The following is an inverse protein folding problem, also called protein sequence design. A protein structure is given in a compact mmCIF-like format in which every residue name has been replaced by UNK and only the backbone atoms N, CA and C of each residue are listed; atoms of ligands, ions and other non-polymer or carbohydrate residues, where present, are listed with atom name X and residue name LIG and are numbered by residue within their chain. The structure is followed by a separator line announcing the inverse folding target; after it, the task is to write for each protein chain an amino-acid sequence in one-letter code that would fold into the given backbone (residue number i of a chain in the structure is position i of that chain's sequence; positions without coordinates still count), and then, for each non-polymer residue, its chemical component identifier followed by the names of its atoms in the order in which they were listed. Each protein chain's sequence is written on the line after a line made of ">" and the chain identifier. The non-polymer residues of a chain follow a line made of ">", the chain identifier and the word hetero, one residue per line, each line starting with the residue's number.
data_IF_112877240040
#
_entry.id   IF_112877240040
#
_cell.length_a   1.000
_cell.length_b   1.000
_cell.length_c   1.000
_cell.angle_alpha   90.00
_cell.angle_beta   90.00
_cell.angle_gamma   90.00
#
_symmetry.space_group_name_H-M   'P 1'
#
loop_
_entity.id
_entity.type
_entity.pdbx_description
1 polymer ?
#
# COMPACT_ATOMS: atom_id res chain seq x y z
N UNK A 1 16.20 18.38 -39.77
CA UNK A 1 16.05 16.73 -40.43
C UNK A 1 16.14 16.07 -39.83
N UNK A 2 15.76 14.77 -40.07
CA UNK A 2 15.48 13.89 -38.63
C UNK A 2 16.52 12.78 -39.78
N UNK A 3 17.82 11.98 -38.48
CA UNK A 3 18.64 11.67 -39.24
C UNK A 3 18.53 9.98 -38.77
N UNK A 4 17.34 9.54 -38.67
CA UNK A 4 16.80 8.42 -38.63
C UNK A 4 17.25 7.29 -39.97
N UNK A 5 17.95 6.32 -39.77
CA UNK A 5 17.79 5.46 -40.99
C UNK A 5 16.71 4.80 -41.18
N UNK A 6 16.14 4.63 -42.69
CA UNK A 6 15.50 3.94 -42.62
C UNK A 6 15.47 2.34 -42.22
N UNK A 7 14.65 1.60 -41.58
CA UNK A 7 14.62 0.24 -40.92
C UNK A 7 13.27 -0.71 -41.91
N UNK A 8 13.78 -1.32 -41.86
CA UNK A 8 13.36 -2.15 -42.95
C UNK A 8 12.21 -2.78 -41.96
N UNK A 9 10.93 -3.49 -42.12
CA UNK A 9 10.07 -4.42 -41.03
C UNK A 9 10.36 -5.31 -40.64
N UNK A 10 10.97 -6.63 -41.57
CA UNK A 10 11.91 -7.43 -40.72
C UNK A 10 12.54 -6.95 -39.09
N UNK A 11 13.75 -6.26 -39.78
CA UNK A 11 14.51 -5.89 -38.65
C UNK A 11 14.00 -5.74 -37.79
N UNK A 12 12.97 -4.50 -37.27
CA UNK A 12 12.54 -4.15 -36.41
C UNK A 12 11.49 -5.50 -35.37
N UNK A 13 10.94 -6.19 -36.53
CA UNK A 13 10.41 -6.98 -35.88
C UNK A 13 11.23 -7.92 -35.03
N UNK A 14 12.41 -8.49 -35.57
CA UNK A 14 13.62 -9.06 -34.77
C UNK A 14 14.08 -8.44 -33.75
N UNK A 15 14.56 -7.00 -33.85
CA UNK A 15 14.75 -6.40 -32.49
C UNK A 15 13.68 -6.18 -31.54
N UNK A 16 12.50 -6.10 -31.47
CA UNK A 16 11.30 -6.36 -31.08
C UNK A 16 11.00 -7.75 -30.49
N UNK A 17 11.19 -8.76 -31.32
CA UNK A 17 11.53 -10.46 -30.97
C UNK A 17 12.29 -10.02 -29.44
N UNK A 18 13.85 -10.02 -30.06
CA UNK A 18 15.14 -10.21 -28.94
C UNK A 18 14.49 -9.66 -27.81
N UNK A 19 13.95 -7.94 -27.64
CA UNK A 19 13.81 -7.52 -26.93
C UNK A 19 12.61 -8.00 -25.65
N UNK A 20 12.01 -8.57 -26.16
CA UNK A 20 10.58 -9.34 -25.24
C UNK A 20 11.02 -10.56 -24.68
N UNK A 21 11.93 -11.18 -25.36
CA UNK A 21 12.60 -12.35 -25.03
C UNK A 21 13.49 -11.94 -24.00
N UNK A 22 14.05 -11.25 -24.12
CA UNK A 22 15.09 -10.92 -22.59
C UNK A 22 14.14 -10.27 -21.47
N UNK A 23 12.79 -10.00 -21.58
CA UNK A 23 12.04 -9.32 -20.74
C UNK A 23 11.31 -10.15 -20.22
N UNK A 24 10.80 -11.31 -21.15
CA UNK A 24 9.86 -11.88 -20.70
C UNK A 24 10.31 -13.44 -19.30
N UNK A 25 9.44 -13.71 -18.64
CA UNK A 25 9.54 -14.73 -17.54
C UNK A 25 8.79 -15.53 -17.91
N UNK A 26 9.21 -16.85 -17.49
CA UNK A 26 8.26 -18.20 -17.05
C UNK A 26 6.17 -17.64 -16.87
N UNK A 27 6.17 -18.47 -17.36
CA UNK A 27 4.29 -18.59 -16.98
C UNK A 27 4.64 -18.89 -15.57
N UNK A 28 4.62 -20.02 -15.17
CA UNK A 28 5.14 -20.29 -13.88
C UNK A 28 5.30 -19.52 -12.40
N UNK A 29 6.37 -19.00 -12.99
CA UNK A 29 7.08 -17.79 -12.38
C UNK A 29 6.16 -16.13 -12.08
N UNK A 30 5.26 -16.02 -13.02
CA UNK A 30 4.26 -15.26 -12.71
C UNK A 30 3.36 -15.51 -12.26
N UNK A 31 3.07 -16.93 -11.83
CA UNK A 31 2.13 -17.02 -11.01
C UNK A 31 2.12 -17.19 -9.70
N UNK A 32 3.40 -17.76 -9.81
CA UNK A 32 3.81 -17.84 -8.11
C UNK A 32 3.58 -16.14 -7.23
N UNK A 33 4.42 -15.15 -8.57
CA UNK A 33 3.99 -13.42 -8.18
C UNK A 33 2.65 -13.38 -8.03
N UNK A 34 1.82 -13.51 -8.85
CA UNK A 34 0.47 -13.68 -8.78
C UNK A 34 -0.57 -13.87 -7.10
N UNK A 35 0.40 -15.43 -6.84
CA UNK A 35 -0.01 -15.85 -5.25
C UNK A 35 0.20 -15.22 -4.00
N UNK A 36 1.77 -14.62 -4.40
CA UNK A 36 2.33 -14.15 -3.40
C UNK A 36 1.57 -13.05 -3.16
N UNK A 37 1.17 -11.92 -4.43
CA UNK A 37 0.66 -10.86 -3.79
C UNK A 37 -0.82 -10.95 -3.16
N UNK A 38 -1.44 -12.04 -3.62
CA UNK A 38 -2.73 -12.45 -2.93
C UNK A 38 -2.45 -12.56 -1.50
N UNK A 39 -1.68 -13.29 -1.26
CA UNK A 39 -1.10 -13.37 0.20
C UNK A 39 -0.84 -12.36 1.21
N UNK A 40 0.03 -10.92 0.62
CA UNK A 40 0.64 -9.85 1.06
C UNK A 40 -0.53 -8.70 1.22
N UNK A 41 -1.75 -9.03 0.20
CA UNK A 41 -3.27 -8.45 0.21
C UNK A 41 -4.02 -8.46 1.18
N UNK A 42 -3.90 -9.97 1.94
CA UNK A 42 -4.63 -10.67 2.59
C UNK A 42 -4.20 -10.26 3.67
N UNK A 43 -2.66 -10.75 3.99
CA UNK A 43 -1.98 -10.13 5.39
C UNK A 43 -1.70 -8.78 5.39
N UNK A 44 -1.92 -7.86 4.84
CA UNK A 44 -2.38 -6.26 5.04
C UNK A 44 -3.36 -5.94 5.42
N UNK A 45 -4.20 -6.93 4.79
CA UNK A 45 -5.81 -6.22 5.47
C UNK A 45 -6.15 -6.73 7.05
N UNK A 46 -5.48 -7.94 6.88
CA UNK A 46 -5.81 -8.63 8.36
C UNK A 46 -4.92 -7.62 9.49
N UNK A 47 -3.63 -7.27 9.08
CA UNK A 47 -3.16 -6.43 10.31
C UNK A 47 -3.65 -5.03 10.12
N UNK A 48 -3.74 -4.63 9.13
CA UNK A 48 -4.86 -3.03 8.83
C UNK A 48 -5.98 -3.44 10.27
N UNK A 49 -7.03 -4.12 9.94
CA UNK A 49 -7.92 -4.06 11.01
C UNK A 49 -7.62 -4.51 12.24
N UNK A 50 -6.90 -5.70 12.69
CA UNK A 50 -5.78 -5.28 14.10
C UNK A 50 -5.42 -4.47 14.77
N UNK A 51 -5.13 -3.16 13.71
CA UNK A 51 -4.02 -2.06 14.05
C UNK A 51 -5.18 -0.72 14.29
N UNK A 52 -6.37 -0.92 13.27
CA UNK A 52 -7.48 -0.10 13.79
C UNK A 52 -7.93 -0.22 14.73
N UNK A 53 -8.06 -1.40 14.92
CA UNK A 53 -9.43 -2.10 16.17
C UNK A 53 -7.69 -1.37 17.91
N UNK A 54 -7.11 -1.69 17.55
CA UNK A 54 -5.96 -1.64 18.25
C UNK A 54 -6.03 0.15 18.78
N UNK A 55 -5.67 0.98 17.83
CA UNK A 55 -5.73 2.59 18.00
C UNK A 55 -7.25 2.76 18.26
N UNK A 56 -8.40 2.21 17.94
CA UNK A 56 -9.86 2.69 18.68
C UNK A 56 -9.76 2.42 19.99
N UNK A 57 -9.27 1.15 20.23
CA UNK A 57 -9.08 0.61 21.93
C UNK A 57 -8.70 2.16 22.48
N UNK A 58 -7.34 2.08 22.53
CA UNK A 58 -7.02 3.00 23.03
C UNK A 58 -7.41 4.61 23.38
N UNK A 59 -8.03 4.65 22.03
CA UNK A 59 -8.68 6.28 22.29
C UNK A 59 -10.01 6.16 23.23
N UNK A 60 -10.38 4.87 23.11
CA UNK A 60 -11.33 4.85 24.08
C UNK A 60 -10.98 4.60 25.70
N UNK A 61 -9.75 3.64 25.70
CA UNK A 61 -9.39 3.92 27.06
C UNK A 61 -9.13 5.16 27.61
N UNK A 62 -8.29 5.92 26.60
CA UNK A 62 -7.99 6.81 27.23
C UNK A 62 -9.11 8.02 27.81
N UNK A 63 -10.63 8.14 26.34
CA UNK A 63 -11.63 8.92 27.10
C UNK A 63 -11.95 8.06 28.55
N UNK A 64 -12.37 6.78 28.65
CA UNK A 64 -12.26 6.58 30.34
C UNK A 64 -11.33 7.07 31.37
N UNK A 65 -10.20 7.15 30.92
CA UNK A 65 -9.59 8.15 32.53
C UNK A 65 -9.86 9.08 32.06
N UNK A 66 -10.20 9.63 31.33
CA UNK A 66 -10.41 11.54 31.31
C UNK A 66 -11.42 11.37 31.98
N UNK A 67 -12.62 10.58 31.95
CA UNK A 67 -14.05 10.53 32.22
C UNK A 67 -13.79 10.39 34.30
N UNK A 68 -13.29 9.20 34.28
CA UNK A 68 -12.68 9.19 35.85
C UNK A 68 -11.87 10.26 36.40
N UNK A 69 -11.08 10.69 35.51
CA UNK A 69 -10.07 12.02 36.45
C UNK A 69 -11.15 12.42 36.77
N UNK A 70 -12.47 13.14 35.90
CA UNK A 70 -13.17 14.09 35.85
C UNK A 70 -14.27 13.68 37.23
N UNK A 71 -14.71 12.49 37.25
CA UNK A 71 -15.49 12.25 38.41
C UNK A 71 -15.12 12.28 39.67
N UNK A 72 -13.85 11.76 39.39
CA UNK A 72 -12.41 11.78 41.08
C UNK A 72 -12.01 13.27 41.50
N UNK A 73 -12.26 14.23 40.66
CA UNK A 73 -12.09 15.92 40.85
C UNK A 73 -13.39 16.19 41.59
N UNK A 74 -14.49 15.69 40.84
CA UNK A 74 -15.72 16.39 41.40
C UNK A 74 -16.31 15.90 42.71
N UNK A 75 -15.18 14.30 43.35
CA UNK A 75 -15.89 13.72 44.86
C UNK A 75 -14.92 14.68 45.69
N UNK A 76 -13.94 15.50 45.29
CA UNK A 76 -13.13 16.19 46.03
C UNK A 76 -11.15 15.50 46.37
N UNK A 77 -11.53 14.52 45.93
CA UNK A 77 -10.60 13.35 46.24
C UNK A 77 -9.00 14.23 45.88
N UNK A 78 -9.02 14.77 44.99
CA UNK A 78 -7.80 15.30 44.28
C UNK A 78 -7.61 16.78 44.35
N UNK A 79 -6.92 17.86 44.57
CA UNK A 79 -6.30 19.36 44.24
C UNK A 79 -6.59 19.22 42.85
N UNK A 80 -6.97 20.66 42.61
CA UNK A 80 -6.88 21.25 41.61
C UNK A 80 -5.59 21.22 40.55
N UNK A 81 -4.52 21.28 41.12
CA UNK A 81 -2.99 21.26 40.77
C UNK A 81 -2.88 19.51 39.65
N UNK A 82 -3.24 18.91 40.91
CA UNK A 82 -3.11 17.51 40.26
C UNK A 82 -3.86 17.34 39.48
N UNK A 83 -5.25 17.54 39.21
CA UNK A 83 -6.23 17.18 38.07
C UNK A 83 -5.33 17.86 36.42
N UNK A 84 -5.24 19.28 37.14
CA UNK A 84 -4.59 20.12 35.31
C UNK A 84 -3.49 19.38 34.86
N UNK A 85 -2.79 18.82 35.67
CA UNK A 85 -1.11 18.13 35.31
C UNK A 85 -1.60 16.94 34.52
N UNK A 86 -2.24 15.96 34.89
CA UNK A 86 -2.99 14.52 34.61
C UNK A 86 -3.76 15.35 33.52
N UNK A 87 -4.71 15.45 33.56
CA UNK A 87 -5.49 16.59 32.11
C UNK A 87 -4.70 16.78 30.76
N UNK A 88 -4.44 17.70 31.36
CA UNK A 88 -2.92 17.74 29.72
C UNK A 88 -2.11 16.98 29.51
N UNK A 89 -1.62 15.72 30.28
CA UNK A 89 -1.28 14.38 29.95
C UNK A 89 -2.07 13.68 28.99
N UNK A 90 -3.43 13.50 29.25
CA UNK A 90 -3.99 12.80 28.37
C UNK A 90 -5.12 13.18 27.51
N UNK A 91 -4.96 14.83 27.84
CA UNK A 91 -5.48 15.33 26.39
C UNK A 91 -4.18 15.27 25.11
N UNK A 92 -2.81 15.87 25.29
CA UNK A 92 -1.66 15.04 24.64
C UNK A 92 -1.88 14.07 24.33
N UNK A 93 -1.63 13.01 24.98
CA UNK A 93 -1.80 11.30 24.28
C UNK A 93 -2.83 11.58 23.93
N UNK A 94 -4.46 12.00 23.72
CA UNK A 94 -5.53 11.72 22.47
C UNK A 94 -4.94 12.63 21.27
N UNK A 95 -4.40 13.48 21.15
CA UNK A 95 -4.10 14.13 20.49
C UNK A 95 -3.07 13.57 19.18
N UNK A 96 -2.30 12.69 19.93
CA UNK A 96 -1.44 11.86 19.41
C UNK A 96 -1.99 10.91 18.84
N UNK A 97 -3.10 10.20 19.43
CA UNK A 97 -3.34 8.97 19.04
C UNK A 97 -4.15 9.27 17.70
N UNK A 98 -5.29 10.61 18.10
CA UNK A 98 -5.86 10.97 16.74
C UNK A 98 -5.03 11.17 15.32
N UNK A 99 -3.81 12.23 15.01
CA UNK A 99 -3.22 12.37 14.88
C UNK A 99 -2.49 10.93 14.03
N UNK A 100 -1.61 10.05 14.65
CA UNK A 100 -2.13 8.79 14.48
C UNK A 100 -2.61 7.33 13.50
N UNK A 101 -4.15 8.30 14.00
CA UNK A 101 -5.58 7.02 13.42
C UNK A 101 -5.78 8.06 11.74
N UNK A 102 -5.57 9.37 11.69
CA UNK A 102 -5.46 9.87 10.53
C UNK A 102 -4.30 9.43 9.93
N UNK A 103 -2.74 9.42 10.42
CA UNK A 103 -2.02 9.36 9.76
C UNK A 103 -1.83 7.58 8.67
N UNK A 104 -2.68 6.88 9.82
CA UNK A 104 -2.85 5.23 9.12
C UNK A 104 -3.43 4.92 8.08
N UNK A 105 -4.02 6.04 7.02
CA UNK A 105 -5.04 6.17 5.82
C UNK A 105 -3.62 6.63 4.99
N UNK A 106 -2.82 7.55 5.28
CA UNK A 106 -2.01 8.12 4.31
C UNK A 106 -0.67 7.32 4.45
N UNK A 107 -0.19 6.90 5.71
CA UNK A 107 1.56 6.72 5.27
C UNK A 107 2.03 5.35 4.83
N UNK A 108 0.57 4.46 4.03
CA UNK A 108 0.70 3.45 3.73
C UNK A 108 0.09 3.53 2.42
N UNK A 109 0.67 4.38 1.20
CA UNK A 109 0.63 4.15 -0.16
C UNK A 109 0.81 2.68 -0.83
N UNK A 110 -0.47 2.05 -1.23
CA UNK A 110 -1.03 0.76 -1.43
C UNK A 110 0.34 -0.20 -2.71
N UNK A 111 1.65 -0.12 -2.14
CA UNK A 111 2.45 -0.69 -2.81
C UNK A 111 2.21 -2.10 -3.70
N UNK A 112 1.23 -2.84 -2.87
CA UNK A 112 0.24 -3.78 -3.84
C UNK A 112 -0.23 -3.40 -4.96
N UNK A 113 -0.57 -2.27 -5.53
CA UNK A 113 -1.56 -1.84 -6.75
C UNK A 113 -0.19 -1.93 -8.12
N UNK A 114 0.59 -0.86 -7.88
CA UNK A 114 1.69 -1.32 -8.76
C UNK A 114 2.11 -2.22 -8.73
N UNK A 115 2.77 -3.31 -8.25
CA UNK A 115 2.98 -4.44 -8.00
C UNK A 115 2.02 -5.75 -8.80
N UNK A 116 0.92 -5.46 -8.71
CA UNK A 116 -0.15 -6.21 -9.25
C UNK A 116 0.10 -5.58 -10.43
N UNK A 117 0.02 -4.27 -10.88
CA UNK A 117 -0.08 -3.75 -12.81
C UNK A 117 1.30 -4.42 -13.14
N UNK A 118 2.53 -4.25 -11.99
CA UNK A 118 3.97 -4.74 -13.07
C UNK A 118 3.82 -6.59 -13.36
N UNK A 119 3.33 -7.25 -12.21
CA UNK A 119 2.70 -8.64 -12.95
C UNK A 119 1.96 -8.93 -13.83
N UNK A 120 0.94 -7.96 -14.37
CA UNK A 120 -0.33 -7.89 -15.16
C UNK A 120 0.81 -7.79 -16.71
N UNK A 121 1.38 -6.97 -16.57
CA UNK A 121 2.61 -6.61 -17.86
C UNK A 121 3.34 -7.50 -17.91
N UNK A 122 3.76 -8.13 -16.72
CA UNK A 122 4.97 -9.73 -17.20
C UNK A 122 3.82 -10.93 -18.05
N UNK A 123 2.59 -10.26 -17.60
CA UNK A 123 1.90 -11.90 -18.01
C UNK A 123 1.02 -11.24 -19.65
N UNK A 124 0.82 -10.51 -19.82
CA UNK A 124 0.82 -9.73 -21.24
C UNK A 124 1.82 -9.54 -22.28
N UNK A 125 3.46 -9.62 -21.54
CA UNK A 125 4.43 -9.88 -22.33
C UNK A 125 4.60 -11.35 -22.46
N UNK A 126 4.82 -12.56 -21.82
CA UNK A 126 4.63 -13.43 -22.12
C UNK A 126 3.63 -14.28 -23.03
N UNK A 127 2.07 -13.63 -23.02
CA UNK A 127 1.41 -13.69 -24.10
C UNK A 127 1.22 -13.00 -25.54
N UNK A 128 1.84 -12.25 -25.49
CA UNK A 128 2.55 -11.41 -26.89
C UNK A 128 3.66 -12.21 -27.73
N UNK A 129 4.76 -12.38 -26.61
CA UNK A 129 5.80 -13.45 -27.09
C UNK A 129 5.50 -14.74 -27.98
N UNK A 130 4.49 -15.43 -27.71
CA UNK A 130 3.83 -16.54 -28.34
C UNK A 130 2.93 -16.11 -29.46
N UNK A 131 2.81 -14.49 -29.38
CA UNK A 131 1.52 -14.01 -30.32
C UNK A 131 2.50 -13.65 -31.60
N UNK A 132 1.86 -13.75 -32.86
CA UNK A 132 2.73 -13.23 -34.20
C UNK A 132 2.21 -11.61 -34.37
N UNK A 133 1.19 -11.33 -33.70
CA UNK A 133 0.41 -9.92 -33.72
C UNK A 133 1.38 -8.91 -33.63
N UNK A 134 1.89 -7.77 -34.66
CA UNK A 134 2.65 -7.16 -34.90
C UNK A 134 2.15 -5.71 -34.22
N UNK A 135 0.36 -5.92 -34.44
CA UNK A 135 -0.18 -4.73 -33.82
C UNK A 135 -0.31 -4.57 -32.54
N UNK A 136 -0.68 -5.96 -31.74
CA UNK A 136 -0.03 -6.22 -30.61
C UNK A 136 0.84 -5.39 -29.99
N UNK A 137 2.25 -6.30 -30.21
CA UNK A 137 3.03 -5.28 -29.77
C UNK A 137 3.43 -3.89 -29.61
N UNK A 138 2.68 -3.13 -30.97
CA UNK A 138 3.00 -1.66 -31.18
C UNK A 138 1.66 -1.20 -29.83
N UNK A 139 1.00 -1.85 -29.62
CA UNK A 139 -0.04 -1.09 -27.90
C UNK A 139 0.70 -1.53 -27.01
N UNK A 140 1.81 -2.60 -26.90
CA UNK A 140 2.37 -2.65 -25.61
C UNK A 140 3.54 -1.72 -25.13
N UNK A 141 4.24 -1.68 -26.03
CA UNK A 141 5.62 -0.38 -26.40
C UNK A 141 5.15 1.01 -26.20
#
# INVERSE_FOLDING_TARGET
>A
MCGQLYLQEHALATQLKTLLQSVSLPREEILKMESKINEWENKNISSRGSDVQNLKDKIRGNQEKLDKLVSIYLDGDIERKIYLERKDLLMREKASLLESERGFGQQRKNWVEPLRSFVLSLKECADLEKSENYLEWKTFF
#
